data_IF_894629791818
#
_entry.id   IF_894629791818
#
_cell.length_a   1.000
_cell.length_b   1.000
_cell.length_c   1.000
_cell.angle_alpha   90.00
_cell.angle_beta   90.00
_cell.angle_gamma   90.00
#
_symmetry.space_group_name_H-M   'P 1'
#
loop_
_entity.id
_entity.type
_entity.pdbx_description
1 polymer ?
#
# COMPACT_ATOMS: atom_id res chain seq x y z
N UNK A 1 -14.90 4.26 -53.32
CA UNK A 1 -13.61 3.63 -52.73
C UNK A 1 -13.90 3.12 -51.27
N UNK A 2 -14.39 2.19 -51.12
CA UNK A 2 -15.18 2.00 -49.04
C UNK A 2 -13.83 1.50 -48.61
N UNK A 3 -12.98 2.53 -47.89
CA UNK A 3 -12.22 1.77 -47.21
C UNK A 3 -12.75 0.85 -46.23
N UNK A 4 -12.38 -0.91 -45.81
CA UNK A 4 -13.06 -1.56 -45.07
C UNK A 4 -11.73 -1.63 -44.17
N UNK A 5 -12.22 -0.97 -42.38
CA UNK A 5 -11.73 -0.85 -41.47
C UNK A 5 -11.22 -2.86 -41.37
N UNK A 6 -10.12 -3.21 -41.21
CA UNK A 6 -9.59 -4.21 -40.45
C UNK A 6 -10.29 -4.74 -39.34
N UNK A 7 -11.34 -5.12 -39.38
CA UNK A 7 -11.87 -5.77 -38.49
C UNK A 7 -12.01 -7.28 -37.95
N UNK A 8 -10.20 -7.54 -37.70
CA UNK A 8 -9.90 -8.88 -36.94
C UNK A 8 -8.53 -9.07 -37.46
N UNK A 9 -8.16 -8.27 -35.31
CA UNK A 9 -7.23 -8.66 -35.23
C UNK A 9 -7.67 -10.15 -33.96
N UNK A 10 -7.40 -11.13 -34.67
CA UNK A 10 -8.13 -12.55 -33.51
C UNK A 10 -7.20 -11.90 -32.60
N UNK A 11 -7.92 -11.78 -31.62
CA UNK A 11 -7.27 -11.84 -30.11
C UNK A 11 -7.25 -13.24 -29.81
N UNK A 12 -6.19 -14.03 -29.92
CA UNK A 12 -5.85 -15.47 -29.56
C UNK A 12 -5.90 -15.03 -28.03
N UNK A 13 -7.45 -16.23 -27.69
CA UNK A 13 -7.32 -16.39 -26.51
C UNK A 13 -6.46 -17.65 -26.03
N UNK A 14 -5.38 -17.92 -25.78
CA UNK A 14 -4.24 -19.11 -25.53
C UNK A 14 -4.88 -19.76 -24.03
N UNK A 15 -6.37 -20.48 -24.53
CA UNK A 15 -6.26 -21.76 -23.34
C UNK A 15 -5.40 -22.51 -22.56
N UNK A 16 -4.71 -22.07 -21.66
CA UNK A 16 -4.55 -23.20 -20.66
C UNK A 16 -4.78 -24.44 -20.14
N UNK A 17 -4.77 -25.90 -20.30
CA UNK A 17 -4.74 -26.99 -20.08
C UNK A 17 -4.39 -26.75 -18.78
N UNK A 18 -5.40 -26.81 -17.58
CA UNK A 18 -4.62 -27.07 -16.59
C UNK A 18 -4.59 -28.44 -16.77
N UNK A 19 -3.67 -29.41 -16.18
CA UNK A 19 -3.35 -31.05 -16.24
C UNK A 19 -3.88 -30.90 -14.59
N UNK A 20 -4.88 -31.96 -14.44
CA UNK A 20 -5.02 -32.23 -13.00
C UNK A 20 -3.72 -32.39 -11.73
N UNK A 21 -3.66 -31.83 -11.08
CA UNK A 21 -2.54 -31.70 -10.22
C UNK A 21 -2.59 -33.26 -9.54
N UNK A 22 -4.02 -33.92 -9.81
CA UNK A 22 -4.41 -35.08 -8.30
C UNK A 22 -4.44 -36.55 -8.84
N UNK A 23 -4.45 -37.17 -9.73
CA UNK A 23 -3.92 -38.48 -10.05
C UNK A 23 -2.99 -39.45 -9.01
N UNK A 24 -2.08 -38.37 -8.37
CA UNK A 24 -1.39 -38.75 -7.80
C UNK A 24 -0.74 -38.24 -6.67
N UNK A 25 -1.55 -37.78 -5.59
CA UNK A 25 -1.57 -37.25 -4.59
C UNK A 25 -0.56 -38.34 -3.61
N UNK A 26 0.51 -37.70 -3.75
CA UNK A 26 1.39 -38.28 -2.22
C UNK A 26 1.07 -38.02 -1.35
N UNK A 27 1.36 -39.55 -0.58
CA UNK A 27 0.53 -39.04 1.09
C UNK A 27 1.18 -37.98 1.91
N UNK A 28 0.52 -37.11 2.32
CA UNK A 28 0.92 -35.97 2.95
C UNK A 28 1.94 -36.33 3.82
N UNK A 29 2.94 -35.60 3.87
CA UNK A 29 4.06 -35.76 4.93
C UNK A 29 3.65 -34.85 6.02
N UNK A 30 3.34 -36.18 7.22
CA UNK A 30 2.97 -34.66 8.62
C UNK A 30 4.47 -35.16 8.70
N UNK A 31 4.92 -33.60 9.24
CA UNK A 31 5.97 -33.47 9.87
C UNK A 31 5.69 -33.07 11.25
N UNK A 32 5.97 -34.02 12.36
CA UNK A 32 5.60 -33.90 13.49
C UNK A 32 6.62 -32.67 13.61
N UNK A 33 6.00 -31.80 14.73
CA UNK A 33 6.47 -30.23 14.91
C UNK A 33 6.79 -29.23 14.26
N UNK A 34 6.18 -29.29 13.22
CA UNK A 34 5.97 -27.56 12.41
C UNK A 34 6.34 -26.88 13.31
N UNK A 35 6.96 -26.09 13.22
CA UNK A 35 7.25 -24.90 13.17
C UNK A 35 6.30 -23.58 12.14
N UNK A 36 5.40 -23.01 12.59
CA UNK A 36 4.52 -22.42 11.42
C UNK A 36 4.98 -20.97 12.04
N UNK A 37 5.28 -19.98 11.22
CA UNK A 37 4.80 -18.42 11.22
C UNK A 37 3.36 -18.02 11.26
N UNK A 38 2.88 -17.40 12.55
CA UNK A 38 1.45 -17.01 11.77
C UNK A 38 0.95 -15.50 12.08
N UNK A 39 0.72 -14.56 11.25
CA UNK A 39 0.60 -13.08 11.32
C UNK A 39 0.05 -13.07 12.40
N UNK A 40 0.11 -12.08 13.34
CA UNK A 40 -0.29 -10.97 14.16
C UNK A 40 -1.06 -9.83 13.96
N UNK A 41 -2.41 -9.44 13.86
CA UNK A 41 -2.91 -7.98 13.81
C UNK A 41 -2.23 -7.20 14.97
N UNK A 42 -2.07 -6.08 14.47
CA UNK A 42 -1.21 -4.77 15.41
C UNK A 42 -2.17 -3.94 15.59
N UNK A 43 -2.74 -3.20 14.55
CA UNK A 43 -3.72 -2.52 14.50
C UNK A 43 -4.98 -2.39 13.22
N UNK A 44 -6.05 -2.04 13.50
CA UNK A 44 -7.19 -1.96 12.58
C UNK A 44 -7.19 -0.35 12.93
N UNK A 45 -7.29 0.03 11.33
CA UNK A 45 -7.51 1.58 11.44
C UNK A 45 -8.01 2.41 9.79
N UNK A 46 -8.73 2.94 10.20
CA UNK A 46 -9.21 3.59 8.73
C UNK A 46 -8.48 5.10 9.29
N UNK A 47 -8.25 5.57 7.57
CA UNK A 47 -7.67 6.50 7.31
C UNK A 47 -8.52 7.34 6.31
N UNK A 48 -8.52 8.72 6.68
CA UNK A 48 -9.40 9.36 5.63
C UNK A 48 -8.38 10.00 4.58
N UNK A 49 -8.39 10.00 3.68
CA UNK A 49 -7.45 10.64 2.24
C UNK A 49 -8.51 11.68 1.43
N UNK A 50 -7.83 13.12 1.70
CA UNK A 50 -8.78 13.96 0.67
C UNK A 50 -7.30 14.16 -0.79
N UNK A 51 -8.02 13.89 -1.93
CA UNK A 51 -7.42 13.65 -3.04
C UNK A 51 -8.33 14.27 -4.22
N UNK A 52 -7.39 15.26 -4.97
CA UNK A 52 -8.45 16.36 -6.10
C UNK A 52 -7.43 15.79 -7.12
N UNK A 53 -8.13 15.92 -8.41
CA UNK A 53 -7.42 15.32 -9.70
C UNK A 53 -8.23 15.97 -10.61
N UNK A 54 -7.68 16.37 -11.76
CA UNK A 54 -7.80 16.87 -12.87
C UNK A 54 -7.77 15.59 -14.03
N UNK A 55 -8.52 14.84 -14.80
CA UNK A 55 -8.50 13.97 -15.13
C UNK A 55 -9.57 14.35 -16.72
N UNK A 56 -8.62 14.45 -17.78
CA UNK A 56 -9.02 15.25 -19.23
C UNK A 56 -9.40 13.88 -20.08
N UNK A 57 -10.92 14.59 -20.60
CA UNK A 57 -11.60 13.28 -21.25
C UNK A 57 -11.72 14.13 -22.46
N UNK A 58 -11.31 12.99 -23.73
CA UNK A 58 -10.75 12.83 -24.60
C UNK A 58 -11.54 11.72 -25.51
N UNK A 59 -12.58 11.97 -26.39
CA UNK A 59 -13.17 13.14 -26.88
C UNK A 59 -14.19 13.97 -25.36
N UNK A 60 -14.58 15.27 -25.69
CA UNK A 60 -15.21 15.43 -24.36
C UNK A 60 -16.50 15.21 -23.85
N UNK A 61 -16.16 14.90 -22.54
CA UNK A 61 -17.88 14.71 -21.98
C UNK A 61 -19.08 15.23 -22.00
N UNK A 62 -20.47 14.72 -22.47
CA UNK A 62 -21.41 15.63 -22.45
C UNK A 62 -21.98 14.67 -20.90
N UNK A 63 -22.05 13.47 -20.66
CA UNK A 63 -22.29 12.98 -19.86
C UNK A 63 -21.64 12.10 -19.30
N UNK A 64 -21.31 11.40 -18.08
CA UNK A 64 -20.80 10.30 -17.06
C UNK A 64 -22.09 9.86 -16.61
N UNK A 65 -21.83 8.49 -17.23
CA UNK A 65 -22.52 7.59 -16.76
C UNK A 65 -22.32 6.64 -16.10
N UNK A 66 -20.95 6.27 -15.35
CA UNK A 66 -20.32 5.38 -14.32
C UNK A 66 -19.40 5.69 -14.44
N UNK A 67 -18.81 5.91 -12.93
CA UNK A 67 -17.14 5.44 -12.19
C UNK A 67 -17.24 4.23 -11.35
N UNK A 68 -16.03 3.65 -11.81
CA UNK A 68 -15.76 2.74 -10.91
C UNK A 68 -14.22 2.71 -10.07
N UNK A 69 -14.20 2.33 -9.16
CA UNK A 69 -12.95 3.18 -8.21
C UNK A 69 -12.66 1.79 -7.59
N UNK A 70 -11.23 1.76 -7.67
CA UNK A 70 -10.27 0.77 -6.80
C UNK A 70 -9.47 1.36 -6.38
N UNK A 71 -8.99 0.83 -5.10
CA UNK A 71 -8.02 1.40 -4.28
C UNK A 71 -6.96 0.18 -4.19
N UNK A 72 -5.23 0.73 -4.30
CA UNK A 72 -3.92 -0.16 -4.91
C UNK A 72 -3.25 0.82 -3.76
N UNK A 73 -2.80 -0.28 -2.61
CA UNK A 73 -1.51 0.14 -1.73
C UNK A 73 -0.41 -0.28 -2.17
N UNK A 74 0.70 1.00 -2.15
CA UNK A 74 2.25 1.13 -3.09
C UNK A 74 2.92 0.98 -1.73
N UNK A 75 2.73 1.42 -0.50
CA UNK A 75 3.56 1.48 0.24
C UNK A 75 2.62 1.77 1.75
N UNK A 76 3.23 0.61 2.55
CA UNK A 76 2.57 1.02 4.03
C UNK A 76 3.99 0.31 4.70
N UNK A 77 4.42 1.77 5.83
CA UNK A 77 5.24 1.44 6.63
C UNK A 77 4.75 1.79 8.05
N UNK A 78 5.04 1.29 9.12
CA UNK A 78 4.94 1.23 10.44
C UNK A 78 6.27 2.08 10.83
N UNK A 79 6.71 3.18 11.55
CA UNK A 79 7.57 3.46 11.87
C UNK A 79 7.02 3.98 13.41
N UNK A 80 8.21 3.19 14.33
CA UNK A 80 7.89 3.75 16.03
C UNK A 80 8.19 4.75 16.21
N UNK A 81 8.04 5.51 17.10
CA UNK A 81 8.34 6.63 17.97
C UNK A 81 8.43 6.66 19.14
N UNK A 82 7.98 6.09 20.26
CA UNK A 82 8.32 5.72 21.42
C UNK A 82 8.04 4.32 21.63
N UNK A 83 8.75 4.25 23.05
CA UNK A 83 9.13 2.80 23.44
C UNK A 83 9.17 2.59 24.71
N UNK A 84 8.72 1.06 25.33
CA UNK A 84 8.82 0.87 26.61
C UNK A 84 10.12 -0.32 26.95
N UNK A 85 10.90 -0.13 27.58
CA UNK A 85 11.76 -0.95 27.56
C UNK A 85 10.89 -2.65 28.10
N UNK A 86 11.38 -3.76 27.60
CA UNK A 86 10.95 -5.33 28.43
C UNK A 86 12.11 -5.52 29.50
N UNK A 87 12.18 -5.20 30.69
CA UNK A 87 12.98 -5.55 31.80
C UNK A 87 13.31 -7.09 31.19
N UNK A 88 14.76 -6.77 31.85
CA UNK A 88 15.62 -8.02 31.47
C UNK A 88 15.60 -8.67 30.19
N UNK A 89 15.41 -8.17 29.07
CA UNK A 89 16.18 -8.26 27.75
C UNK A 89 16.26 -6.94 26.70
N UNK A 90 16.33 -7.10 25.26
CA UNK A 90 16.82 -6.28 24.75
C UNK A 90 15.88 -5.83 24.09
N UNK A 91 14.32 -6.27 24.05
CA UNK A 91 13.56 -5.75 23.68
C UNK A 91 12.83 -4.41 24.16
N UNK A 92 11.79 -3.97 23.07
CA UNK A 92 11.48 -2.84 23.96
C UNK A 92 9.50 -3.04 23.01
N UNK A 93 8.81 -2.44 23.59
CA UNK A 93 7.37 -2.30 23.54
C UNK A 93 7.01 -1.13 22.62
N UNK A 94 6.59 -1.32 21.89
CA UNK A 94 6.31 0.24 21.00
C UNK A 94 4.67 1.00 21.43
N UNK A 95 4.68 1.87 22.12
CA UNK A 95 3.53 2.43 22.68
C UNK A 95 2.97 3.64 21.55
N UNK A 96 3.81 4.18 20.87
CA UNK A 96 3.28 5.08 19.79
C UNK A 96 4.20 4.55 18.38
N UNK A 97 3.32 5.06 17.27
CA UNK A 97 3.89 4.86 16.22
C UNK A 97 3.16 5.52 15.08
N UNK A 98 3.61 5.76 13.97
CA UNK A 98 3.23 6.56 12.66
C UNK A 98 3.00 5.37 11.74
N UNK A 99 2.02 5.45 11.10
CA UNK A 99 1.62 4.76 9.79
C UNK A 99 1.20 5.46 8.23
N UNK A 100 2.58 5.30 7.78
CA UNK A 100 2.64 5.77 6.09
C UNK A 100 2.11 4.81 5.09
N UNK A 101 0.55 5.39 4.46
CA UNK A 101 0.71 4.87 3.54
C UNK A 101 0.41 5.54 1.89
N UNK A 102 0.78 5.15 1.26
CA UNK A 102 0.88 5.20 -0.12
C UNK A 102 0.38 4.41 -1.07
N UNK A 103 -0.40 5.27 -2.44
CA UNK A 103 -0.76 4.74 -3.21
C UNK A 103 -1.26 4.83 -4.39
N UNK A 104 -2.45 4.29 -5.05
CA UNK A 104 -3.45 4.96 -5.98
C UNK A 104 -4.74 4.44 -5.97
N UNK A 105 -5.71 5.36 -6.54
CA UNK A 105 -7.57 5.11 -6.97
C UNK A 105 -7.21 4.81 -8.14
N UNK A 106 -7.52 3.81 -8.73
CA UNK A 106 -7.87 3.35 -10.29
C UNK A 106 -9.32 3.98 -10.08
N UNK A 107 -9.34 4.52 -11.32
CA UNK A 107 -10.64 5.32 -11.98
C UNK A 107 -11.11 4.41 -12.64
N UNK A 108 -12.27 4.15 -13.44
CA UNK A 108 -12.78 3.89 -14.72
C UNK A 108 -13.98 4.59 -14.90
N UNK A 109 -13.77 5.42 -15.88
CA UNK A 109 -14.77 6.67 -15.95
C UNK A 109 -15.36 6.30 -17.51
N UNK A 110 -16.64 5.67 -17.58
CA UNK A 110 -17.92 5.36 -18.75
C UNK A 110 -18.62 7.17 -18.76
N UNK A 111 -18.54 6.88 -20.13
CA UNK A 111 -19.08 8.41 -20.50
C UNK A 111 -19.15 8.66 -21.94
N UNK A 112 -20.20 9.39 -22.24
CA UNK A 112 -21.05 9.73 -23.53
C UNK A 112 -20.25 11.00 -24.14
N UNK A 113 -19.74 10.68 -24.94
CA UNK A 113 -19.05 12.32 -26.04
C UNK A 113 -20.64 13.27 -26.30
N UNK A 114 -19.92 14.32 -27.15
CA UNK A 114 -20.24 15.19 -27.80
C UNK A 114 -21.41 14.71 -29.07
N UNK A 115 -20.52 13.69 -29.67
CA UNK A 115 -21.58 13.34 -31.04
C UNK A 115 -22.68 12.71 -31.08
N UNK A 116 -23.44 13.05 -32.22
CA UNK A 116 -24.68 12.81 -32.75
C UNK A 116 -25.16 11.57 -32.19
N UNK A 117 -24.85 10.45 -31.66
CA UNK A 117 -24.71 9.02 -31.46
C UNK A 117 -24.53 8.89 -30.02
N UNK A 118 -24.18 9.65 -29.48
CA UNK A 118 -24.10 9.56 -28.25
C UNK A 118 -22.89 8.03 -27.51
N UNK A 119 -21.51 8.32 -28.52
CA UNK A 119 -20.38 7.14 -28.40
C UNK A 119 -20.26 7.13 -27.10
N UNK A 120 -20.10 5.84 -26.61
CA UNK A 120 -19.79 5.63 -25.11
C UNK A 120 -18.05 5.53 -25.03
N UNK A 121 -17.63 6.58 -24.45
CA UNK A 121 -15.92 6.22 -24.13
C UNK A 121 -15.76 5.54 -22.44
N UNK A 122 -14.68 5.57 -22.47
CA UNK A 122 -14.20 4.65 -21.44
C UNK A 122 -12.76 5.18 -20.72
N UNK A 123 -12.21 5.97 -19.58
CA UNK A 123 -11.07 6.50 -19.43
C UNK A 123 -10.86 5.99 -18.20
N UNK A 124 -10.30 5.09 -18.01
CA UNK A 124 -8.67 4.29 -17.23
C UNK A 124 -7.51 5.57 -16.76
N UNK A 125 -7.80 5.72 -15.52
CA UNK A 125 -6.99 7.38 -14.59
C UNK A 125 -6.56 6.50 -13.53
N UNK A 126 -5.43 6.81 -13.25
CA UNK A 126 -4.73 6.30 -11.47
C UNK A 126 -4.41 7.73 -11.18
N UNK A 127 -4.97 7.84 -10.07
CA UNK A 127 -5.17 9.04 -8.95
C UNK A 127 -4.14 8.17 -8.04
N UNK A 128 -2.89 9.21 -7.68
CA UNK A 128 -2.16 8.64 -6.54
C UNK A 128 -2.45 9.80 -4.95
N UNK A 129 -2.44 8.97 -4.12
CA UNK A 129 -2.46 9.40 -2.53
C UNK A 129 -1.25 9.24 -2.04
N UNK A 130 -1.32 9.93 -0.80
CA UNK A 130 -0.13 9.91 0.60
C UNK A 130 -1.18 9.99 1.57
N UNK A 131 -0.90 9.34 2.76
CA UNK A 131 -1.60 9.89 4.25
C UNK A 131 -0.87 9.19 5.32
N UNK A 132 -0.69 9.58 5.92
CA UNK A 132 -0.26 9.02 7.33
C UNK A 132 -1.85 8.78 9.15
N UNK A 133 -1.48 8.26 9.63
CA UNK A 133 -2.25 8.05 10.77
C UNK A 133 -1.11 7.93 11.94
N UNK A 134 -1.53 8.50 13.11
CA UNK A 134 -0.84 8.20 14.32
C UNK A 134 -1.44 7.34 14.95
N UNK A 135 -0.82 6.12 15.84
CA UNK A 135 -1.33 5.12 16.39
C UNK A 135 -0.40 5.08 18.01
N UNK A 136 -1.46 5.62 18.92
CA UNK A 136 -0.97 5.59 20.59
C UNK A 136 -1.02 4.06 20.64
N UNK A 137 -0.96 3.72 22.20
CA UNK A 137 -0.98 2.43 22.84
C UNK A 137 -2.29 1.91 22.75
N UNK A 138 -3.44 2.77 22.98
CA UNK A 138 -4.96 2.31 22.97
C UNK A 138 -5.26 1.98 21.38
N UNK A 139 -4.37 2.16 20.34
CA UNK A 139 -4.92 1.80 18.87
C UNK A 139 -4.03 0.43 18.41
N UNK A 140 -4.10 0.01 19.42
CA UNK A 140 -2.67 -1.30 19.16
C UNK A 140 -4.02 -2.61 19.46
N UNK A 141 -4.31 -3.40 18.62
CA UNK A 141 -4.73 -4.76 19.54
C UNK A 141 -3.75 -5.65 19.83
N UNK A 142 -2.12 -5.16 19.41
CA UNK A 142 -1.08 -5.81 20.10
C UNK A 142 -0.24 -4.88 19.82
N UNK A 143 0.28 -4.88 21.44
CA UNK A 143 2.15 -3.80 20.91
C UNK A 143 3.23 -4.36 20.24
N UNK A 144 3.27 -3.93 19.09
CA UNK A 144 4.57 -4.26 18.45
C UNK A 144 5.94 -4.61 19.43
N UNK A 145 6.77 -5.50 19.49
CA UNK A 145 8.11 -5.97 19.86
C UNK A 145 9.20 -5.63 19.17
N UNK A 146 9.97 -5.41 19.06
CA UNK A 146 11.45 -4.78 18.42
C UNK A 146 12.48 -4.82 19.18
N UNK A 147 13.26 -5.79 18.62
CA UNK A 147 14.76 -5.54 19.28
C UNK A 147 15.84 -4.57 19.15
N UNK A 148 16.14 -4.26 20.10
CA UNK A 148 17.44 -2.90 20.17
C UNK A 148 18.68 -3.50 19.65
N UNK A 149 19.35 -3.20 18.70
CA UNK A 149 20.81 -3.12 18.31
C UNK A 149 21.29 -2.44 19.65
N UNK A 150 22.85 -2.65 19.62
CA UNK A 150 23.63 -2.22 20.96
C UNK A 150 25.09 -2.66 20.39
N UNK A 151 25.63 -1.11 20.77
CA UNK A 151 27.05 -1.32 20.33
C UNK A 151 28.13 -0.73 22.04
N UNK A 152 29.09 -1.73 22.13
CA UNK A 152 29.55 -1.18 23.34
C UNK A 152 31.18 -1.21 23.00
N UNK A 153 32.20 -0.40 23.32
CA UNK A 153 33.48 -0.44 23.33
C UNK A 153 34.14 0.09 24.78
N UNK A 154 34.85 -0.86 25.40
CA UNK A 154 35.79 -1.25 26.85
C UNK A 154 37.04 -0.40 26.22
N UNK A 155 37.39 0.64 26.99
CA UNK A 155 38.95 0.98 26.59
C UNK A 155 39.77 0.32 27.79
N UNK A 156 41.24 -0.21 27.55
CA UNK A 156 42.01 -0.85 28.90
C UNK A 156 42.81 0.22 28.91
N UNK A 157 43.37 0.08 30.19
CA UNK A 157 44.57 1.02 31.05
C UNK A 157 45.52 -0.35 31.11
N UNK A 158 47.18 0.15 30.50
CA UNK A 158 47.84 -0.52 30.96
C UNK A 158 48.67 -0.55 32.40
N UNK A 159 48.21 -1.29 33.25
CA UNK A 159 48.75 -1.16 34.69
C UNK A 159 50.02 -1.14 34.70
N UNK A 160 51.06 -1.27 34.03
CA UNK A 160 52.58 -1.17 34.14
C UNK A 160 52.98 0.10 33.27
N UNK A 161 52.39 1.22 32.67
CA UNK A 161 52.89 2.23 32.28
C UNK A 161 52.47 3.57 32.62
N UNK A 162 51.31 3.46 33.49
CA UNK A 162 50.65 4.61 34.37
C UNK A 162 48.71 4.65 33.45
N UNK A 163 48.57 5.71 33.77
CA UNK A 163 47.17 6.27 33.86
C UNK A 163 46.58 5.82 32.77
N UNK A 164 47.23 6.25 31.34
CA UNK A 164 46.39 6.33 29.91
C UNK A 164 45.91 5.29 29.67
N UNK A 165 44.12 5.27 29.08
CA UNK A 165 44.00 4.09 28.08
C UNK A 165 44.97 4.10 27.37
N UNK A 166 45.07 2.98 26.56
CA UNK A 166 45.60 2.43 25.55
C UNK A 166 44.31 2.39 24.15
N UNK A 167 45.08 3.78 23.14
CA UNK A 167 44.02 3.81 22.10
C UNK A 167 43.91 2.81 21.60
N UNK A 168 45.17 1.77 20.82
CA UNK A 168 44.73 0.41 20.18
C UNK A 168 44.73 -0.21 20.74
N UNK A 169 44.09 -0.80 22.22
CA UNK A 169 43.36 -1.39 22.93
C UNK A 169 42.53 -1.59 23.73
N UNK A 170 41.43 -2.31 23.09
CA UNK A 170 40.14 -2.42 23.32
C UNK A 170 38.78 -3.12 22.66
N UNK A 171 37.99 -3.44 23.40
CA UNK A 171 37.02 -4.86 23.04
C UNK A 171 35.73 -3.63 22.67
N UNK A 172 35.29 -4.25 21.53
CA UNK A 172 34.25 -3.85 21.20
C UNK A 172 33.23 -5.15 21.15
N UNK A 173 31.80 -4.92 21.26
CA UNK A 173 30.42 -5.88 21.21
C UNK A 173 29.58 -5.14 21.21
N UNK A 174 29.52 -6.07 19.61
CA UNK A 174 28.03 -5.65 18.66
C UNK A 174 26.53 -6.63 18.85
N UNK A 175 25.69 -6.48 19.03
CA UNK A 175 24.34 -7.27 18.62
C UNK A 175 23.71 -6.69 17.81
N UNK A 176 23.39 -7.39 16.91
CA UNK A 176 22.44 -6.20 15.77
C UNK A 176 21.32 -7.59 15.44
N UNK A 177 20.00 -6.88 16.03
CA UNK A 177 18.61 -7.53 15.65
C UNK A 177 17.91 -7.56 14.28
N UNK A 178 17.84 -8.16 13.88
CA UNK A 178 16.84 -8.22 12.33
C UNK A 178 15.31 -8.03 12.72
N UNK A 179 14.82 -7.10 12.66
CA UNK A 179 13.41 -6.90 13.05
C UNK A 179 12.56 -6.96 11.72
N UNK A 180 11.48 -8.00 11.77
CA UNK A 180 10.54 -7.98 10.80
C UNK A 180 9.48 -6.59 10.58
N UNK A 181 8.96 -5.55 9.34
CA UNK A 181 8.57 -4.72 8.87
C UNK A 181 7.32 -5.21 8.95
N UNK A 182 6.28 -4.74 9.57
CA UNK A 182 5.05 -5.22 9.44
C UNK A 182 4.59 -4.72 7.97
N UNK A 183 3.19 -5.60 7.58
CA UNK A 183 2.72 -4.93 6.31
C UNK A 183 1.51 -4.71 6.45
N UNK A 184 0.90 -4.40 5.93
CA UNK A 184 -0.59 -3.73 5.69
C UNK A 184 -1.52 -4.85 4.37
N UNK A 185 -3.09 -4.79 5.06
CA UNK A 185 -4.07 -5.31 3.92
C UNK A 185 -4.91 -3.98 4.05
N UNK A 186 -5.38 -3.86 2.99
CA UNK A 186 -6.59 -3.26 2.67
C UNK A 186 -8.08 -3.78 2.83
N UNK A 187 -8.99 -3.76 4.03
CA UNK A 187 -10.24 -4.06 4.11
C UNK A 187 -10.72 -3.89 3.59
N UNK A 188 -11.03 -2.17 3.02
CA UNK A 188 -12.23 -1.98 2.85
C UNK A 188 -12.13 -0.55 1.67
N UNK A 189 -12.59 0.56 1.55
CA UNK A 189 -12.41 1.32 0.94
C UNK A 189 -14.05 2.04 1.13
N UNK A 190 -14.21 3.35 1.45
CA UNK A 190 -15.58 3.94 0.98
C UNK A 190 -15.09 5.22 0.00
N UNK A 191 -15.77 5.68 -0.54
CA UNK A 191 -15.59 6.84 -1.48
C UNK A 191 -16.53 8.08 -1.59
N UNK A 192 -16.40 9.33 -1.31
CA UNK A 192 -17.02 10.29 -1.48
C UNK A 192 -16.40 10.72 -2.28
N UNK A 193 -17.46 11.50 -3.37
CA UNK A 193 -16.65 12.05 -4.97
C UNK A 193 -17.78 12.97 -5.43
N UNK A 194 -16.93 13.82 -5.79
CA UNK A 194 -17.65 15.17 -6.49
C UNK A 194 -17.13 15.08 -7.20
N UNK A 195 -17.64 14.90 -8.59
CA UNK A 195 -16.78 15.15 -9.72
C UNK A 195 -17.91 16.72 -10.51
N UNK A 196 -17.12 17.64 -11.11
CA UNK A 196 -17.11 18.51 -11.50
C UNK A 196 -16.73 19.02 -12.80
N UNK A 197 -17.06 19.66 -13.92
CA UNK A 197 -16.07 20.29 -14.72
C UNK A 197 -15.88 21.66 -14.58
N UNK A 198 -14.21 22.11 -14.75
CA UNK A 198 -14.12 23.73 -14.50
C UNK A 198 -14.45 24.40 -15.55
N UNK A 199 -14.75 24.16 -16.69
CA UNK A 199 -15.26 24.89 -17.57
C UNK A 199 -16.91 24.50 -17.68
N UNK A 200 -17.90 24.88 -17.12
CA UNK A 200 -19.23 24.29 -17.79
C UNK A 200 -19.08 24.70 -19.28
N UNK A 201 -19.97 24.47 -20.00
CA UNK A 201 -20.56 24.94 -20.74
C UNK A 201 -22.25 25.22 -20.44
N UNK A 202 -22.33 26.42 -20.45
CA UNK A 202 -23.98 26.52 -20.12
C UNK A 202 -24.67 25.80 -21.06
N UNK A 203 -25.56 24.93 -21.16
CA UNK A 203 -26.70 24.39 -21.78
C UNK A 203 -27.48 25.10 -21.84
N UNK A 204 -27.19 25.48 -23.31
CA UNK A 204 -28.71 26.60 -23.89
C UNK A 204 -30.18 26.30 -23.74
N UNK A 205 -30.54 26.63 -22.80
CA UNK A 205 -32.31 26.37 -22.32
C UNK A 205 -33.38 26.88 -23.74
N UNK A 206 -32.44 26.91 -24.96
CA UNK A 206 -33.27 27.24 -26.03
C UNK A 206 -33.45 26.26 -26.98
N UNK A 207 -34.91 25.56 -26.68
CA UNK A 207 -35.12 24.92 -27.83
C UNK A 207 -36.05 24.57 -26.76
N UNK A 208 -36.92 24.70 -26.33
CA UNK A 208 -38.28 23.93 -26.01
C UNK A 208 -39.65 24.49 -25.92
N UNK A 209 -39.78 25.52 -27.06
CA UNK A 209 -41.38 26.29 -28.02
C UNK A 209 -40.77 26.04 -29.35
N UNK A 210 -41.02 24.84 -29.99
CA UNK A 210 -42.29 24.89 -30.97
C UNK A 210 -42.83 23.55 -30.91
#
# INVERSE_FOLDING_TARGET
MSEQCPINVPCPVEGQTQIPLADQAAAPIVTPNALIKVPVVLAERTVQIVVEANIPLDPPAVEIKRVLKNVFLTQCKLVPVAFTPVPGTNYRRVTRAKLFVEGYIRKNIEYASADCNGTLNDRVANVNFTGFADLTEGNFLTLPLIAASSDAASHFINPKNGDLPRLDKYFFENAVFYNEQPYCELISANFYELDFSPCPTALNEENSHE
#
